data_IF_372531255226
#
_entry.id   IF_372531255226
#
_cell.length_a   1.000
_cell.length_b   1.000
_cell.length_c   1.000
_cell.angle_alpha   90.00
_cell.angle_beta   90.00
_cell.angle_gamma   90.00
#
_symmetry.space_group_name_H-M   'P 1'
#
loop_
_entity.id
_entity.type
_entity.pdbx_description
1 polymer ?
2 non-polymer ?
3 water ?
#
# COMPACT_ATOMS: atom_id res chain seq x y z
N UNK A 38 -25.83 25.52 -31.77
CA UNK A 38 -24.84 25.92 -30.74
C UNK A 38 -24.24 24.67 -30.09
N UNK A 39 -22.94 24.73 -29.79
CA UNK A 39 -22.24 23.61 -29.14
C UNK A 39 -23.03 23.21 -27.89
N UNK A 40 -23.86 22.18 -28.03
CA UNK A 40 -24.75 21.73 -26.96
C UNK A 40 -24.01 21.09 -25.78
N UNK A 41 -23.83 21.90 -24.73
CA UNK A 41 -23.19 21.48 -23.50
C UNK A 41 -24.11 20.37 -22.99
N UNK A 42 -25.42 20.64 -22.98
CA UNK A 42 -26.43 19.81 -22.30
C UNK A 42 -26.67 20.02 -20.80
N UNK A 43 -25.63 20.49 -20.09
CA UNK A 43 -25.71 21.08 -18.76
C UNK A 43 -25.61 22.61 -18.81
N UNK A 44 -25.33 23.16 -20.00
CA UNK A 44 -25.19 24.60 -20.17
C UNK A 44 -26.49 25.35 -19.94
N UNK A 45 -27.61 24.67 -20.14
CA UNK A 45 -28.92 25.25 -19.94
C UNK A 45 -29.24 25.43 -18.46
N UNK A 46 -28.58 24.66 -17.60
CA UNK A 46 -28.82 24.73 -16.15
C UNK A 46 -27.83 25.65 -15.44
N UNK A 47 -26.57 25.61 -15.83
CA UNK A 47 -25.55 26.39 -15.17
C UNK A 47 -25.50 27.81 -15.68
N UNK A 48 -24.94 28.68 -14.85
CA UNK A 48 -24.72 30.07 -15.25
C UNK A 48 -23.23 30.06 -15.62
N UNK A 49 -22.94 30.47 -16.83
CA UNK A 49 -21.58 30.49 -17.32
C UNK A 49 -21.17 31.87 -17.72
N UNK A 50 -19.86 32.05 -17.91
CA UNK A 50 -19.30 33.31 -18.34
C UNK A 50 -18.07 33.05 -19.19
N UNK A 51 -18.08 33.57 -20.41
CA UNK A 51 -16.93 33.43 -21.29
C UNK A 51 -15.94 34.53 -20.90
N UNK A 52 -14.69 34.15 -20.66
CA UNK A 52 -13.67 35.14 -20.31
C UNK A 52 -12.36 34.87 -21.02
N UNK A 53 -11.42 35.80 -20.85
CA UNK A 53 -10.10 35.72 -21.43
C UNK A 53 -9.13 36.41 -20.48
N UNK A 54 -7.92 35.87 -20.34
CA UNK A 54 -6.89 36.46 -19.47
C UNK A 54 -5.64 36.93 -20.22
N UNK A 55 -4.60 37.21 -19.43
CA UNK A 55 -3.22 37.42 -19.86
C UNK A 55 -2.76 36.69 -21.15
N UNK A 56 -2.86 35.35 -21.16
CA UNK A 56 -2.44 34.52 -22.30
C UNK A 56 -3.27 34.71 -23.58
N UNK A 57 -4.42 35.36 -23.47
CA UNK A 57 -5.29 35.58 -24.63
C UNK A 57 -6.06 34.33 -24.97
N UNK A 58 -6.17 33.42 -24.00
CA UNK A 58 -6.88 32.16 -24.18
C UNK A 58 -8.36 32.39 -23.97
N UNK A 59 -9.18 31.57 -24.61
CA UNK A 59 -10.64 31.69 -24.52
C UNK A 59 -11.26 30.44 -23.90
N UNK A 60 -11.88 30.62 -22.73
CA UNK A 60 -12.55 29.53 -22.01
C UNK A 60 -13.78 30.01 -21.26
N UNK A 61 -14.58 29.06 -20.81
CA UNK A 61 -15.82 29.37 -20.10
C UNK A 61 -15.81 28.94 -18.65
N UNK A 62 -15.98 29.92 -17.75
CA UNK A 62 -16.02 29.67 -16.33
C UNK A 62 -17.48 29.37 -16.02
N UNK A 63 -17.76 28.40 -15.15
CA UNK A 63 -19.15 28.06 -14.85
C UNK A 63 -19.45 27.49 -13.48
N UNK A 64 -20.68 27.72 -13.04
CA UNK A 64 -21.18 27.24 -11.76
C UNK A 64 -22.54 26.59 -11.99
N UNK A 66 -25.80 24.41 -9.87
CA UNK A 66 -26.37 23.83 -8.67
C UNK A 66 -26.73 22.39 -8.95
N UNK A 67 -26.30 21.50 -8.07
CA UNK A 67 -26.55 20.08 -8.25
C UNK A 67 -27.21 19.48 -7.02
N UNK A 68 -27.91 18.38 -7.23
CA UNK A 68 -28.63 17.70 -6.17
C UNK A 68 -27.88 16.45 -5.70
N UNK A 69 -27.79 16.30 -4.37
CA UNK A 69 -27.19 15.11 -3.72
C UNK A 69 -28.23 14.37 -2.89
N UNK A 70 -29.26 15.11 -2.46
CA UNK A 70 -30.42 14.56 -1.76
C UNK A 70 -31.30 13.73 -2.72
N UNK A 71 -30.65 12.85 -3.48
CA UNK A 71 -31.30 11.97 -4.45
C UNK A 71 -30.71 10.57 -4.37
N UNK A 72 -31.55 9.54 -4.59
CA UNK A 72 -31.07 8.17 -4.56
C UNK A 72 -30.42 7.76 -5.87
N UNK A 73 -29.84 6.55 -5.88
CA UNK A 73 -29.19 6.00 -7.07
C UNK A 73 -30.26 5.44 -7.97
N UNK A 74 -29.96 5.31 -9.25
CA UNK A 74 -30.95 4.81 -10.22
C UNK A 74 -30.49 3.59 -11.03
N UNK A 75 -29.27 3.65 -11.58
CA UNK A 75 -28.71 2.56 -12.41
C UNK A 75 -28.10 1.35 -11.68
N UNK A 76 -27.70 1.55 -10.41
CA UNK A 76 -27.02 0.53 -9.57
C UNK A 76 -27.54 -0.88 -9.36
N UNK A 77 -26.65 -1.74 -8.84
CA UNK A 77 -26.96 -3.13 -8.53
C UNK A 77 -28.08 -3.13 -7.51
N UNK A 78 -29.27 -3.44 -8.02
CA UNK A 78 -30.54 -3.43 -7.28
C UNK A 78 -30.60 -4.09 -5.89
N UNK A 79 -29.54 -4.75 -5.42
CA UNK A 79 -29.63 -5.40 -4.12
C UNK A 79 -28.32 -5.67 -3.40
N UNK A 80 -28.36 -5.50 -2.07
CA UNK A 80 -27.25 -5.79 -1.17
C UNK A 80 -27.90 -6.06 0.20
N UNK A 81 -28.07 -7.35 0.52
CA UNK A 81 -28.72 -7.80 1.77
C UNK A 81 -28.27 -7.11 3.06
N UNK A 82 -29.13 -7.17 4.07
CA UNK A 82 -28.85 -6.58 5.39
C UNK A 82 -27.58 -7.17 6.00
N UNK A 83 -27.11 -6.52 7.07
CA UNK A 83 -25.91 -6.97 7.76
C UNK A 83 -24.65 -6.44 7.10
N UNK A 84 -23.64 -7.29 7.01
CA UNK A 84 -22.35 -6.91 6.44
C UNK A 84 -21.98 -7.82 5.27
N UNK A 85 -21.35 -7.25 4.23
CA UNK A 85 -20.93 -8.00 3.06
C UNK A 85 -19.72 -7.35 2.41
N UNK A 86 -18.91 -8.14 1.70
CA UNK A 86 -17.71 -7.65 1.03
C UNK A 86 -17.88 -7.70 -0.48
N UNK A 87 -17.32 -6.72 -1.17
CA UNK A 87 -17.45 -6.65 -2.63
C UNK A 87 -16.16 -6.29 -3.35
N UNK A 88 -16.03 -6.80 -4.58
CA UNK A 88 -14.89 -6.54 -5.44
C UNK A 88 -15.37 -5.56 -6.49
N UNK A 89 -14.83 -4.34 -6.49
CA UNK A 89 -15.23 -3.33 -7.47
C UNK A 89 -14.11 -3.31 -8.51
N UNK A 90 -14.45 -3.31 -9.79
CA UNK A 90 -13.40 -3.36 -10.80
C UNK A 90 -13.74 -2.88 -12.20
N UNK A 91 -12.67 -2.49 -12.89
CA UNK A 91 -12.73 -2.05 -14.29
C UNK A 91 -11.59 -2.75 -15.01
N UNK A 92 -11.91 -3.42 -16.11
CA UNK A 92 -10.90 -4.12 -16.91
C UNK A 92 -11.01 -3.70 -18.36
N UNK A 93 -9.90 -3.32 -18.95
CA UNK A 93 -9.88 -2.93 -20.35
C UNK A 93 -8.47 -3.12 -20.89
N UNK A 94 -8.31 -2.88 -22.18
CA UNK A 94 -7.02 -3.02 -22.83
C UNK A 94 -5.94 -2.15 -22.22
N UNK A 95 -6.29 -0.94 -21.80
CA UNK A 95 -5.29 -0.05 -21.23
C UNK A 95 -5.41 0.06 -19.71
N UNK A 96 -6.60 0.39 -19.20
CA UNK A 96 -6.78 0.54 -17.75
C UNK A 96 -7.38 -0.68 -17.10
N UNK A 97 -6.78 -1.12 -16.00
CA UNK A 97 -7.30 -2.21 -15.23
C UNK A 97 -7.04 -1.85 -13.77
N UNK A 98 -8.07 -1.93 -12.95
CA UNK A 98 -7.94 -1.62 -11.54
C UNK A 98 -9.14 -2.16 -10.77
N UNK A 99 -8.94 -2.33 -9.47
CA UNK A 99 -9.98 -2.84 -8.60
C UNK A 99 -9.65 -2.59 -7.15
N UNK A 100 -10.66 -2.74 -6.30
CA UNK A 100 -10.49 -2.61 -4.87
C UNK A 100 -11.65 -3.31 -4.19
N UNK A 101 -11.44 -3.65 -2.92
CA UNK A 101 -12.46 -4.31 -2.14
C UNK A 101 -13.17 -3.29 -1.28
N UNK A 102 -14.45 -3.54 -1.02
CA UNK A 102 -15.24 -2.66 -0.20
C UNK A 102 -16.18 -3.44 0.69
N UNK A 103 -15.97 -3.34 2.01
CA UNK A 103 -16.87 -3.97 2.95
C UNK A 103 -18.02 -3.00 3.10
N UNK A 104 -19.23 -3.50 2.98
CA UNK A 104 -20.43 -2.67 3.08
C UNK A 104 -21.31 -3.15 4.22
N UNK A 105 -21.78 -2.19 5.01
CA UNK A 105 -22.65 -2.47 6.14
C UNK A 105 -23.99 -1.77 5.98
N UNK A 106 -25.06 -2.55 5.93
CA UNK A 106 -26.40 -2.01 5.80
C UNK A 106 -27.25 -2.45 7.00
N UNK A 107 -27.34 -1.58 8.00
CA UNK A 107 -28.16 -1.86 9.17
C UNK A 107 -29.52 -1.21 8.99
N UNK A 108 -30.57 -1.98 9.25
CA UNK A 108 -31.95 -1.54 9.03
C UNK A 108 -31.88 -1.28 7.51
N UNK A 109 -32.24 -0.09 7.06
CA UNK A 109 -32.45 0.21 5.64
C UNK A 109 -31.33 0.98 4.96
N UNK A 110 -30.59 1.78 5.72
CA UNK A 110 -29.51 2.62 5.18
C UNK A 110 -28.15 1.92 5.15
N UNK A 111 -27.51 1.94 3.99
CA UNK A 111 -26.21 1.28 3.80
C UNK A 111 -25.05 2.23 3.52
N UNK A 112 -23.89 1.90 4.07
CA UNK A 112 -22.67 2.70 3.90
C UNK A 112 -21.45 1.81 3.74
N UNK A 113 -20.38 2.39 3.23
CA UNK A 113 -19.13 1.66 3.05
C UNK A 113 -18.31 1.90 4.31
N UNK A 114 -17.94 0.82 4.99
CA UNK A 114 -17.16 0.90 6.22
C UNK A 114 -15.68 0.74 5.94
N UNK A 115 -15.32 0.33 4.72
CA UNK A 115 -13.93 0.11 4.36
C UNK A 115 -13.70 -0.09 2.84
N UNK A 116 -12.60 0.47 2.35
CA UNK A 116 -12.19 0.35 0.95
C UNK A 116 -10.72 -0.05 1.00
N UNK A 117 -10.41 -1.28 0.61
CA UNK A 117 -9.05 -1.81 0.71
C UNK A 117 -8.64 -2.67 -0.49
N UNK A 118 -7.44 -3.25 -0.42
CA UNK A 118 -6.87 -4.05 -1.50
C UNK A 118 -6.88 -3.35 -2.85
N UNK A 119 -6.35 -2.13 -2.87
CA UNK A 119 -6.29 -1.43 -4.13
C UNK A 119 -5.30 -2.13 -5.05
N UNK A 120 -5.73 -2.43 -6.27
CA UNK A 120 -4.88 -3.09 -7.24
C UNK A 120 -5.04 -2.44 -8.60
N UNK A 121 -3.95 -2.40 -9.37
CA UNK A 121 -4.05 -1.84 -10.72
C UNK A 121 -2.91 -2.22 -11.68
N UNK A 122 -3.24 -2.16 -12.97
CA UNK A 122 -2.29 -2.40 -14.03
C UNK A 122 -2.72 -1.57 -15.22
N UNK A 123 -1.98 -0.49 -15.47
CA UNK A 123 -2.25 0.42 -16.57
C UNK A 123 -1.16 0.14 -17.61
N UNK A 124 -1.48 -0.77 -18.51
CA UNK A 124 -0.53 -1.22 -19.52
C UNK A 124 -0.67 -0.53 -20.87
N UNK A 125 0.21 0.43 -21.13
CA UNK A 125 0.24 1.14 -22.39
C UNK A 125 1.46 2.06 -22.49
N UNK A 126 2.20 1.96 -23.59
CA UNK A 126 3.37 2.84 -23.73
C UNK A 126 2.86 4.25 -23.94
N UNK A 127 3.64 5.23 -23.49
CA UNK A 127 3.22 6.62 -23.61
C UNK A 127 2.46 7.05 -22.37
N UNK A 128 1.64 6.14 -21.83
CA UNK A 128 0.85 6.42 -20.65
C UNK A 128 1.72 6.35 -19.39
N UNK A 129 1.57 7.36 -18.53
CA UNK A 129 2.29 7.42 -17.28
C UNK A 129 1.27 7.68 -16.17
N UNK A 130 1.34 6.93 -15.08
CA UNK A 130 0.46 7.15 -13.93
C UNK A 130 1.33 7.90 -12.94
N UNK A 131 0.93 9.09 -12.56
CA UNK A 131 1.75 9.93 -11.67
C UNK A 131 1.35 9.77 -10.21
N UNK A 132 0.12 9.35 -9.98
CA UNK A 132 -0.38 9.19 -8.64
C UNK A 132 -1.62 8.33 -8.66
N UNK A 133 -1.85 7.59 -7.58
CA UNK A 133 -3.00 6.74 -7.43
C UNK A 133 -3.46 6.81 -5.99
N UNK A 134 -4.78 6.90 -5.78
CA UNK A 134 -5.30 6.95 -4.41
C UNK A 134 -6.72 6.45 -4.24
N UNK A 135 -6.88 5.52 -3.30
CA UNK A 135 -8.18 4.96 -2.95
C UNK A 135 -8.66 5.71 -1.73
N UNK A 136 -9.91 6.16 -1.75
CA UNK A 136 -10.49 6.92 -0.64
C UNK A 136 -11.94 6.60 -0.45
N UNK A 137 -12.40 6.82 0.77
CA UNK A 137 -13.77 6.59 1.16
C UNK A 137 -14.29 7.87 1.81
N UNK A 138 -15.48 8.30 1.47
CA UNK A 138 -16.04 9.50 2.05
C UNK A 138 -16.27 9.26 3.53
N UNK A 139 -16.38 10.34 4.31
CA UNK A 139 -16.61 10.23 5.75
C UNK A 139 -17.84 9.38 6.02
N UNK A 140 -18.92 9.71 5.32
CA UNK A 140 -20.21 9.02 5.45
C UNK A 140 -20.17 7.56 5.01
N UNK A 141 -19.28 7.25 4.08
CA UNK A 141 -19.20 5.90 3.54
C UNK A 141 -20.22 5.79 2.42
N UNK A 142 -20.66 6.94 1.92
CA UNK A 142 -21.62 7.02 0.83
C UNK A 142 -20.98 6.56 -0.48
N UNK A 143 -19.65 6.71 -0.58
CA UNK A 143 -18.91 6.28 -1.77
C UNK A 143 -17.41 6.12 -1.52
N UNK A 144 -16.78 5.30 -2.38
CA UNK A 144 -15.34 5.08 -2.33
C UNK A 144 -14.79 5.32 -3.74
N UNK A 145 -13.67 6.03 -3.83
CA UNK A 145 -13.09 6.37 -5.13
C UNK A 145 -11.62 6.04 -5.25
N UNK A 146 -11.26 5.45 -6.38
CA UNK A 146 -9.86 5.07 -6.66
C UNK A 146 -9.48 5.92 -7.86
N UNK A 147 -8.72 6.97 -7.56
CA UNK A 147 -8.34 7.97 -8.56
C UNK A 147 -6.91 7.86 -9.03
N UNK A 148 -6.71 7.98 -10.34
CA UNK A 148 -5.40 7.90 -10.95
C UNK A 148 -5.08 9.16 -11.73
N UNK A 149 -3.94 9.78 -11.44
CA UNK A 149 -3.48 10.95 -12.19
C UNK A 149 -2.65 10.42 -13.35
N UNK A 150 -3.13 10.64 -14.57
CA UNK A 150 -2.48 10.13 -15.76
C UNK A 150 -1.97 11.22 -16.70
N UNK A 151 -1.15 10.75 -17.65
CA UNK A 151 -0.52 11.59 -18.65
C UNK A 151 -0.06 10.75 -19.85
N UNK A 152 -0.12 11.35 -21.03
CA UNK A 152 0.38 10.72 -22.26
C UNK A 152 1.02 11.84 -23.09
N UNK A 153 1.48 11.55 -24.31
CA UNK A 153 2.13 12.60 -25.10
C UNK A 153 1.24 13.75 -25.55
N UNK A 154 -0.09 13.59 -25.47
CA UNK A 154 -1.01 14.66 -25.88
C UNK A 154 -2.00 15.13 -24.82
N UNK A 155 -1.96 14.54 -23.62
CA UNK A 155 -2.93 14.91 -22.59
C UNK A 155 -2.59 14.55 -21.14
N UNK A 156 -3.24 15.27 -20.23
CA UNK A 156 -3.11 15.05 -18.78
C UNK A 156 -4.52 15.00 -18.22
N UNK A 157 -4.82 14.01 -17.39
CA UNK A 157 -6.16 13.85 -16.87
C UNK A 157 -6.24 12.84 -15.75
N UNK A 158 -7.35 12.83 -15.01
CA UNK A 158 -7.52 11.79 -13.98
C UNK A 158 -8.66 10.87 -14.37
N UNK A 159 -8.63 9.65 -13.86
CA UNK A 159 -9.70 8.67 -14.10
C UNK A 159 -10.05 8.12 -12.76
N UNK A 160 -11.33 7.83 -12.57
CA UNK A 160 -11.81 7.34 -11.29
C UNK A 160 -12.67 6.09 -11.37
N UNK A 161 -12.35 5.13 -10.50
CA UNK A 161 -13.17 3.93 -10.35
C UNK A 161 -13.93 4.29 -9.07
N UNK A 162 -15.25 4.36 -9.15
CA UNK A 162 -16.04 4.76 -8.00
C UNK A 162 -17.17 3.81 -7.68
N UNK A 163 -17.39 3.60 -6.37
CA UNK A 163 -18.48 2.76 -5.87
C UNK A 163 -19.31 3.63 -4.95
N UNK A 164 -20.62 3.67 -5.17
CA UNK A 164 -21.53 4.48 -4.35
C UNK A 164 -22.60 3.61 -3.75
N UNK A 165 -23.04 3.97 -2.55
CA UNK A 165 -24.07 3.21 -1.83
C UNK A 165 -25.08 4.08 -1.10
N UNK A 166 -26.36 3.93 -1.45
CA UNK A 166 -27.47 4.65 -0.79
C UNK A 166 -28.55 3.64 -0.51
N UNK A 167 -28.96 3.53 0.75
CA UNK A 167 -29.99 2.56 1.12
C UNK A 167 -29.48 1.16 0.89
N UNK A 168 -30.16 0.41 0.02
CA UNK A 168 -29.78 -0.97 -0.28
C UNK A 168 -29.28 -1.10 -1.74
N UNK A 169 -28.92 0.03 -2.33
CA UNK A 169 -28.40 0.13 -3.70
C UNK A 169 -26.88 0.30 -3.75
N UNK A 170 -26.23 -0.45 -4.64
CA UNK A 170 -24.78 -0.34 -4.87
C UNK A 170 -24.57 -0.09 -6.36
N UNK A 171 -23.93 1.02 -6.70
CA UNK A 171 -23.69 1.36 -8.11
C UNK A 171 -22.21 1.61 -8.35
N UNK A 172 -21.80 1.62 -9.61
CA UNK A 172 -20.40 1.89 -9.96
C UNK A 172 -20.30 2.75 -11.20
N UNK A 173 -19.11 3.30 -11.38
CA UNK A 173 -18.82 4.14 -12.53
C UNK A 173 -17.32 4.24 -12.72
N UNK A 174 -16.93 4.49 -13.97
CA UNK A 174 -15.52 4.66 -14.32
C UNK A 174 -15.43 5.75 -15.39
N UNK A 175 -14.96 6.93 -15.01
CA UNK A 175 -14.86 8.05 -15.95
C UNK A 175 -13.51 8.72 -15.79
N UNK B 46 -22.25 -15.70 -9.11
CA UNK B 46 -21.87 -14.96 -10.36
C UNK B 46 -21.90 -13.44 -10.13
N UNK B 47 -21.07 -12.71 -10.88
CA UNK B 47 -20.98 -11.26 -10.76
C UNK B 47 -21.96 -10.49 -11.65
N UNK B 48 -22.15 -9.21 -11.31
CA UNK B 48 -23.02 -8.32 -12.07
C UNK B 48 -22.08 -7.29 -12.71
N UNK B 49 -22.13 -7.17 -14.03
CA UNK B 49 -21.24 -6.25 -14.74
C UNK B 49 -21.86 -5.70 -16.01
N UNK B 50 -21.19 -4.71 -16.59
CA UNK B 50 -21.66 -4.09 -17.83
C UNK B 50 -20.48 -3.66 -18.69
N UNK B 51 -20.63 -3.77 -20.01
CA UNK B 51 -19.59 -3.42 -20.96
C UNK B 51 -19.74 -2.00 -21.41
N UNK B 52 -18.75 -1.18 -21.10
CA UNK B 52 -18.76 0.25 -21.43
C UNK B 52 -17.67 0.62 -22.44
N UNK B 53 -18.03 1.44 -23.41
CA UNK B 53 -17.09 1.95 -24.39
C UNK B 53 -16.91 3.42 -24.09
N UNK B 54 -15.73 3.79 -23.61
CA UNK B 54 -15.43 5.18 -23.28
C UNK B 54 -15.31 6.06 -24.52
N UNK B 55 -15.42 7.36 -24.30
CA UNK B 55 -15.37 8.36 -25.37
C UNK B 55 -14.12 8.21 -26.25
N UNK B 56 -12.98 7.92 -25.62
CA UNK B 56 -11.72 7.75 -26.37
C UNK B 56 -11.62 6.41 -27.08
N UNK B 57 -12.70 5.64 -27.11
CA UNK B 57 -12.73 4.35 -27.78
C UNK B 57 -12.44 3.16 -26.91
N UNK B 58 -11.83 3.40 -25.75
CA UNK B 58 -11.47 2.33 -24.81
C UNK B 58 -12.68 1.49 -24.41
N UNK B 59 -12.59 0.19 -24.64
CA UNK B 59 -13.68 -0.74 -24.34
C UNK B 59 -13.33 -1.52 -23.11
N UNK B 60 -14.16 -1.44 -22.09
CA UNK B 60 -13.90 -2.16 -20.86
C UNK B 60 -15.12 -2.78 -20.21
N UNK B 61 -14.90 -3.42 -19.07
CA UNK B 61 -15.96 -4.07 -18.34
C UNK B 61 -15.98 -3.49 -16.93
N UNK B 62 -17.09 -2.85 -16.58
CA UNK B 62 -17.26 -2.29 -15.26
C UNK B 62 -18.11 -3.29 -14.53
N UNK B 63 -17.57 -3.85 -13.45
CA UNK B 63 -18.28 -4.86 -12.68
C UNK B 63 -18.10 -4.84 -11.18
N UNK B 64 -18.98 -5.58 -10.53
CA UNK B 64 -19.01 -5.72 -9.09
C UNK B 64 -19.32 -7.17 -8.75
N UNK B 66 -19.59 -10.03 -5.25
CA UNK B 66 -19.43 -10.29 -3.83
C UNK B 66 -18.44 -11.42 -3.64
N UNK B 67 -17.54 -11.27 -2.68
CA UNK B 67 -16.52 -12.28 -2.43
C UNK B 67 -16.51 -12.73 -0.98
N UNK B 68 -16.11 -13.98 -0.78
CA UNK B 68 -16.01 -14.54 0.55
C UNK B 68 -14.56 -14.35 0.98
N UNK B 69 -13.65 -14.93 0.20
CA UNK B 69 -12.22 -14.83 0.44
C UNK B 69 -11.57 -14.01 -0.66
N UNK B 70 -10.46 -13.36 -0.33
CA UNK B 70 -9.73 -12.54 -1.30
C UNK B 70 -9.08 -13.45 -2.34
N UNK B 71 -8.84 -12.92 -3.54
CA UNK B 71 -8.20 -13.69 -4.62
C UNK B 71 -6.86 -13.08 -5.03
N UNK B 72 -5.77 -13.44 -4.32
CA UNK B 72 -4.42 -12.97 -4.64
C UNK B 72 -3.75 -13.91 -5.62
N UNK B 73 -2.52 -13.62 -5.99
CA UNK B 73 -1.79 -14.50 -6.91
C UNK B 73 -1.45 -15.79 -6.18
N UNK B 74 -1.10 -15.67 -4.90
CA UNK B 74 -0.73 -16.83 -4.09
C UNK B 74 -1.03 -16.56 -2.63
N UNK B 75 -1.48 -17.59 -1.89
CA UNK B 75 -1.76 -17.42 -0.46
C UNK B 75 -1.27 -18.62 0.36
N UNK B 76 -1.21 -18.43 1.67
CA UNK B 76 -0.77 -19.47 2.60
C UNK B 76 -1.38 -19.24 3.98
N UNK B 77 -1.81 -20.31 4.64
CA UNK B 77 -2.41 -20.22 5.97
C UNK B 77 -1.62 -21.04 6.99
N UNK B 78 -1.32 -20.42 8.13
CA UNK B 78 -0.55 -21.07 9.19
C UNK B 78 -1.15 -20.84 10.57
N UNK B 79 -1.09 -21.86 11.42
CA UNK B 79 -1.62 -21.78 12.78
C UNK B 79 -0.64 -21.09 13.73
N UNK B 80 -1.22 -20.43 14.72
CA UNK B 80 -0.47 -19.71 15.72
C UNK B 80 -0.71 -20.28 17.11
N UNK B 81 0.27 -20.10 17.99
CA UNK B 81 0.19 -20.56 19.36
C UNK B 81 -0.08 -19.34 20.22
N UNK B 82 -0.65 -19.55 21.40
CA UNK B 82 -0.94 -18.46 22.31
C UNK B 82 0.36 -17.80 22.75
N UNK B 83 0.32 -16.49 22.92
CA UNK B 83 1.49 -15.74 23.35
C UNK B 83 1.96 -14.85 22.22
N UNK B 84 3.09 -14.20 22.44
CA UNK B 84 3.64 -13.33 21.44
C UNK B 84 4.65 -14.13 20.64
N UNK B 85 4.70 -13.86 19.34
CA UNK B 85 5.61 -14.54 18.44
C UNK B 85 6.01 -13.56 17.34
N UNK B 86 7.23 -13.67 16.84
CA UNK B 86 7.71 -12.79 15.79
C UNK B 86 8.03 -13.58 14.52
N UNK B 87 7.56 -13.08 13.39
CA UNK B 87 7.71 -13.77 12.11
C UNK B 87 8.21 -12.87 11.00
N UNK B 88 8.93 -13.47 10.06
CA UNK B 88 9.35 -12.72 8.89
C UNK B 88 8.40 -13.14 7.79
N UNK B 89 7.82 -12.16 7.11
CA UNK B 89 6.92 -12.46 6.00
C UNK B 89 7.69 -12.07 4.75
N UNK B 90 7.75 -12.95 3.75
CA UNK B 90 8.51 -12.63 2.56
C UNK B 90 8.04 -13.23 1.26
N UNK B 91 8.53 -12.62 0.18
CA UNK B 91 8.29 -13.06 -1.18
C UNK B 91 9.61 -13.00 -1.93
N UNK B 92 9.92 -14.05 -2.69
CA UNK B 92 11.14 -14.05 -3.51
C UNK B 92 10.84 -14.57 -4.90
N UNK B 93 11.29 -13.82 -5.89
CA UNK B 93 11.14 -14.21 -7.28
C UNK B 93 12.31 -13.56 -8.00
N UNK B 94 12.45 -13.81 -9.29
CA UNK B 94 13.56 -13.22 -10.01
C UNK B 94 13.53 -11.70 -9.98
N UNK B 95 12.36 -11.14 -10.24
CA UNK B 95 12.19 -9.71 -10.29
C UNK B 95 11.90 -9.07 -8.94
N UNK B 96 10.95 -9.62 -8.18
CA UNK B 96 10.58 -9.05 -6.88
C UNK B 96 11.11 -9.85 -5.70
N UNK B 97 11.63 -9.14 -4.71
CA UNK B 97 12.12 -9.74 -3.47
C UNK B 97 11.82 -8.73 -2.39
N UNK B 98 11.12 -9.14 -1.37
CA UNK B 98 10.79 -8.22 -0.29
C UNK B 98 10.30 -8.94 0.97
N UNK B 99 10.25 -8.20 2.06
CA UNK B 99 9.81 -8.77 3.31
C UNK B 99 9.60 -7.73 4.40
N UNK B 100 9.02 -8.19 5.49
CA UNK B 100 8.86 -7.37 6.66
C UNK B 100 8.65 -8.28 7.84
N UNK B 101 8.77 -7.75 9.04
CA UNK B 101 8.56 -8.55 10.24
C UNK B 101 7.22 -8.21 10.86
N UNK B 102 6.57 -9.24 11.39
CA UNK B 102 5.27 -9.10 12.02
C UNK B 102 5.31 -9.65 13.43
N UNK B 103 4.92 -8.80 14.37
CA UNK B 103 4.88 -9.15 15.77
C UNK B 103 3.43 -9.55 15.98
N UNK B 104 3.18 -10.81 16.32
CA UNK B 104 1.82 -11.27 16.54
C UNK B 104 1.61 -11.71 17.98
N UNK B 105 0.46 -11.33 18.53
CA UNK B 105 0.07 -11.68 19.89
C UNK B 105 -1.25 -12.43 19.87
N UNK B 106 -1.36 -13.49 20.65
CA UNK B 106 -2.60 -14.28 20.69
C UNK B 106 -3.11 -14.55 22.10
N UNK B 107 -4.13 -13.81 22.53
CA UNK B 107 -4.76 -14.01 23.84
C UNK B 107 -5.91 -15.02 23.79
N UNK B 108 -5.68 -16.18 24.39
CA UNK B 108 -6.59 -17.32 24.33
C UNK B 108 -6.81 -17.43 22.80
N UNK B 109 -8.07 -17.50 22.36
CA UNK B 109 -8.40 -17.92 21.01
C UNK B 109 -8.01 -16.98 19.87
N UNK B 110 -8.16 -15.66 20.10
CA UNK B 110 -7.88 -14.68 19.05
C UNK B 110 -6.54 -13.97 19.19
N UNK B 111 -6.04 -13.48 18.06
CA UNK B 111 -4.77 -12.77 18.00
C UNK B 111 -4.75 -11.73 16.88
N UNK B 112 -3.79 -10.82 16.96
CA UNK B 112 -3.65 -9.76 15.97
C UNK B 112 -2.18 -9.38 15.83
N UNK B 113 -1.90 -8.55 14.83
CA UNK B 113 -0.55 -8.08 14.60
C UNK B 113 -0.37 -6.83 15.47
N UNK B 114 0.61 -6.87 16.36
CA UNK B 114 0.88 -5.73 17.22
C UNK B 114 1.88 -4.78 16.57
N UNK B 115 2.66 -5.28 15.63
CA UNK B 115 3.67 -4.46 14.99
C UNK B 115 4.13 -5.02 13.64
N UNK B 116 4.18 -4.17 12.62
CA UNK B 116 4.69 -4.57 11.28
C UNK B 116 5.88 -3.64 11.01
N UNK B 117 7.08 -4.19 11.05
CA UNK B 117 8.31 -3.39 10.92
C UNK B 117 9.38 -4.06 10.06
N UNK B 118 10.55 -3.41 9.96
CA UNK B 118 11.69 -3.88 9.18
C UNK B 118 11.35 -4.19 7.72
N UNK B 119 10.76 -3.21 7.03
CA UNK B 119 10.42 -3.41 5.64
C UNK B 119 11.68 -3.43 4.79
N UNK B 120 11.81 -4.45 3.93
CA UNK B 120 12.95 -4.59 3.04
C UNK B 120 12.56 -5.02 1.64
N UNK B 121 13.28 -4.51 0.63
CA UNK B 121 13.03 -4.93 -0.74
C UNK B 121 14.23 -4.70 -1.62
N UNK B 122 14.28 -5.50 -2.68
CA UNK B 122 15.28 -5.38 -3.69
C UNK B 122 14.72 -6.06 -4.93
N UNK B 123 14.46 -5.21 -5.93
CA UNK B 123 13.87 -5.62 -7.20
C UNK B 123 14.90 -5.51 -8.28
N UNK B 124 14.94 -6.50 -9.17
CA UNK B 124 15.88 -6.50 -10.28
C UNK B 124 15.13 -6.53 -11.57
N UNK B 125 15.39 -5.55 -12.42
CA UNK B 125 14.75 -5.42 -13.73
C UNK B 125 15.21 -4.12 -14.35
N UNK B 126 15.79 -4.18 -15.57
CA UNK B 126 16.28 -2.96 -16.20
C UNK B 126 15.14 -2.00 -16.53
N UNK B 127 15.33 -0.73 -16.15
CA UNK B 127 14.35 0.32 -16.41
C UNK B 127 13.15 0.37 -15.47
N UNK B 128 13.11 -0.52 -14.48
CA UNK B 128 12.01 -0.56 -13.52
C UNK B 128 12.14 0.57 -12.49
N UNK B 129 11.01 1.19 -12.18
CA UNK B 129 10.96 2.26 -11.18
C UNK B 129 9.95 1.97 -10.10
N UNK B 130 10.41 2.05 -8.86
CA UNK B 130 9.53 1.86 -7.74
C UNK B 130 9.22 3.28 -7.29
N UNK B 131 8.11 3.82 -7.76
CA UNK B 131 7.69 5.16 -7.39
C UNK B 131 7.37 5.29 -5.91
N UNK B 132 6.84 4.23 -5.33
CA UNK B 132 6.42 4.29 -3.95
C UNK B 132 6.38 2.91 -3.32
N UNK B 133 6.63 2.90 -2.02
CA UNK B 133 6.63 1.70 -1.23
C UNK B 133 6.16 2.09 0.17
N UNK B 134 5.06 1.49 0.60
CA UNK B 134 4.53 1.75 1.92
C UNK B 134 4.19 0.42 2.61
N UNK B 135 4.61 0.32 3.87
CA UNK B 135 4.30 -0.80 4.73
C UNK B 135 3.35 -0.21 5.74
N UNK B 136 2.17 -0.78 5.87
CA UNK B 136 1.21 -0.25 6.84
C UNK B 136 0.47 -1.37 7.52
N UNK B 137 -0.11 -1.06 8.67
CA UNK B 137 -0.84 -2.00 9.47
C UNK B 137 -2.18 -1.41 9.85
N UNK B 138 -3.22 -2.21 9.76
CA UNK B 138 -4.56 -1.76 10.10
C UNK B 138 -4.60 -1.47 11.60
N UNK B 139 -5.43 -0.50 12.00
CA UNK B 139 -5.55 -0.14 13.43
C UNK B 139 -5.87 -1.32 14.32
N UNK B 140 -6.75 -2.20 13.83
CA UNK B 140 -7.16 -3.39 14.59
C UNK B 140 -6.11 -4.52 14.56
N UNK B 141 -5.00 -4.31 13.86
CA UNK B 141 -3.96 -5.32 13.73
C UNK B 141 -4.44 -6.51 12.92
N UNK B 142 -5.57 -6.35 12.22
CA UNK B 142 -6.14 -7.44 11.43
C UNK B 142 -5.21 -7.84 10.31
N UNK B 143 -4.41 -6.88 9.82
CA UNK B 143 -3.46 -7.17 8.74
C UNK B 143 -2.42 -6.06 8.53
N UNK B 144 -1.39 -6.42 7.76
CA UNK B 144 -0.30 -5.51 7.41
C UNK B 144 -0.03 -5.74 5.94
N UNK B 145 0.30 -4.69 5.21
CA UNK B 145 0.54 -4.81 3.76
C UNK B 145 1.71 -3.98 3.30
N UNK B 146 2.57 -4.58 2.48
CA UNK B 146 3.73 -3.90 1.92
C UNK B 146 3.33 -3.68 0.46
N UNK B 147 3.11 -2.42 0.07
CA UNK B 147 2.65 -2.13 -1.28
C UNK B 147 3.63 -1.33 -2.10
N UNK B 148 3.88 -1.80 -3.32
CA UNK B 148 4.85 -1.17 -4.21
C UNK B 148 4.19 -0.64 -5.48
N UNK B 149 4.37 0.65 -5.75
CA UNK B 149 3.86 1.28 -6.96
C UNK B 149 5.01 1.27 -7.96
N UNK B 150 4.84 0.52 -9.05
CA UNK B 150 5.88 0.33 -10.05
C UNK B 150 5.58 0.94 -11.39
N UNK B 151 6.64 1.12 -12.17
CA UNK B 151 6.56 1.73 -13.46
C UNK B 151 7.76 1.42 -14.33
N UNK B 152 7.54 1.38 -15.64
CA UNK B 152 8.62 1.20 -16.61
C UNK B 152 8.16 1.81 -17.94
N UNK B 153 8.95 1.71 -18.99
CA UNK B 153 8.59 2.31 -20.28
C UNK B 153 7.23 1.89 -20.84
N UNK B 154 6.69 0.76 -20.42
CA UNK B 154 5.42 0.29 -20.97
C UNK B 154 4.28 -0.01 -19.99
N UNK B 155 4.54 0.08 -18.68
CA UNK B 155 3.48 -0.26 -17.74
C UNK B 155 3.57 0.48 -16.40
N UNK B 156 2.44 0.46 -15.69
CA UNK B 156 2.27 1.09 -14.39
C UNK B 156 1.45 0.13 -13.56
N UNK B 157 1.96 -0.32 -12.42
CA UNK B 157 1.22 -1.27 -11.62
C UNK B 157 1.72 -1.34 -10.18
N UNK B 158 1.09 -2.20 -9.38
CA UNK B 158 1.51 -2.37 -8.01
C UNK B 158 1.61 -3.86 -7.66
N UNK B 159 2.37 -4.15 -6.63
CA UNK B 159 2.55 -5.50 -6.13
C UNK B 159 2.35 -5.41 -4.63
N UNK B 160 1.75 -6.42 -4.04
CA UNK B 160 1.46 -6.37 -2.61
C UNK B 160 1.74 -7.64 -1.84
N UNK B 161 2.62 -7.50 -0.85
CA UNK B 161 2.96 -8.58 0.06
C UNK B 161 2.11 -8.29 1.28
N UNK B 162 1.22 -9.21 1.65
CA UNK B 162 0.31 -9.00 2.77
C UNK B 162 0.25 -10.16 3.76
N UNK B 163 -0.03 -9.81 5.01
CA UNK B 163 -0.18 -10.76 6.10
C UNK B 163 -1.39 -10.32 6.92
N UNK B 164 -2.35 -11.22 7.09
CA UNK B 164 -3.54 -10.92 7.87
C UNK B 164 -3.76 -12.00 8.92
N UNK B 165 -4.17 -11.57 10.11
CA UNK B 165 -4.40 -12.47 11.23
C UNK B 165 -5.87 -12.51 11.63
N UNK B 166 -6.41 -13.71 11.76
CA UNK B 166 -7.80 -13.88 12.16
C UNK B 166 -7.89 -15.11 13.06
N UNK B 167 -8.13 -14.87 14.35
CA UNK B 167 -8.23 -15.94 15.32
C UNK B 167 -6.91 -16.64 15.55
N UNK B 168 -6.88 -17.93 15.22
CA UNK B 168 -5.69 -18.75 15.36
C UNK B 168 -4.88 -18.81 14.04
N UNK B 169 -5.45 -18.27 12.97
CA UNK B 169 -4.84 -18.32 11.63
C UNK B 169 -4.01 -17.11 11.21
N UNK B 170 -2.94 -17.39 10.47
CA UNK B 170 -2.06 -16.37 9.90
C UNK B 170 -2.08 -16.62 8.41
N UNK B 171 -2.54 -15.65 7.64
CA UNK B 171 -2.63 -15.80 6.19
C UNK B 171 -1.68 -14.85 5.48
N UNK B 172 -0.85 -15.40 4.59
CA UNK B 172 0.08 -14.58 3.82
C UNK B 172 -0.40 -14.56 2.39
N UNK B 173 -0.03 -13.51 1.65
CA UNK B 173 -0.43 -13.40 0.25
C UNK B 173 0.41 -12.40 -0.51
N UNK B 174 0.47 -12.61 -1.82
CA UNK B 174 1.20 -11.73 -2.71
C UNK B 174 0.34 -11.57 -3.95
N UNK B 175 0.13 -10.33 -4.37
CA UNK B 175 -0.68 -10.04 -5.57
C UNK B 175 -0.08 -8.89 -6.37
N UNK C 40 -1.83 -25.62 11.33
CA UNK C 40 -1.07 -25.75 10.06
C UNK C 40 0.35 -25.25 10.33
N UNK C 41 1.02 -25.92 11.27
CA UNK C 41 2.38 -25.56 11.67
C UNK C 41 2.98 -26.68 12.51
N UNK C 42 4.09 -27.26 12.05
CA UNK C 42 4.76 -28.34 12.78
C UNK C 42 5.61 -27.78 13.93
N UNK C 43 6.73 -27.13 13.60
CA UNK C 43 7.63 -26.53 14.58
C UNK C 43 7.96 -25.10 14.21
N UNK C 44 8.06 -24.22 15.21
CA UNK C 44 8.38 -22.82 14.97
C UNK C 44 9.88 -22.56 14.90
N UNK C 45 10.58 -23.38 14.11
CA UNK C 45 12.02 -23.26 13.96
C UNK C 45 12.44 -23.05 12.51
N UNK C 46 11.71 -23.65 11.55
CA UNK C 46 12.04 -23.53 10.12
C UNK C 46 11.01 -22.76 9.29
N UNK C 47 11.46 -22.33 8.11
CA UNK C 47 10.66 -21.56 7.20
C UNK C 47 9.66 -22.41 6.47
N UNK C 48 8.46 -21.86 6.26
CA UNK C 48 7.41 -22.53 5.54
C UNK C 48 7.03 -21.68 4.34
N UNK C 49 7.09 -22.28 3.16
CA UNK C 49 6.82 -21.57 1.94
C UNK C 49 5.76 -22.18 1.04
N UNK C 50 5.09 -21.31 0.30
CA UNK C 50 4.11 -21.72 -0.72
C UNK C 50 4.85 -21.35 -1.97
N UNK C 51 5.02 -22.29 -2.87
CA UNK C 51 5.73 -22.03 -4.12
C UNK C 51 4.75 -21.89 -5.28
N UNK C 52 5.21 -21.28 -6.37
CA UNK C 52 4.39 -21.12 -7.56
C UNK C 52 5.29 -20.92 -8.78
N UNK C 53 4.86 -21.42 -9.93
CA UNK C 53 5.63 -21.25 -11.18
C UNK C 53 4.88 -20.31 -12.11
N UNK C 54 5.51 -19.17 -12.37
CA UNK C 54 4.94 -18.12 -13.19
C UNK C 54 4.84 -18.50 -14.66
N UNK C 55 4.00 -17.76 -15.39
CA UNK C 55 3.76 -18.02 -16.80
C UNK C 55 5.01 -18.24 -17.65
N UNK C 56 6.14 -17.67 -17.24
CA UNK C 56 7.40 -17.81 -17.98
C UNK C 56 8.33 -18.87 -17.37
N UNK C 57 7.79 -19.71 -16.50
CA UNK C 57 8.59 -20.77 -15.88
C UNK C 57 9.54 -20.24 -14.83
N UNK C 58 9.08 -19.23 -14.10
CA UNK C 58 9.87 -18.60 -13.06
C UNK C 58 9.22 -18.89 -11.71
N UNK C 59 10.05 -19.34 -10.79
CA UNK C 59 9.63 -19.66 -9.45
C UNK C 59 9.32 -18.42 -8.63
N UNK C 60 8.29 -18.54 -7.81
CA UNK C 60 7.86 -17.49 -6.91
C UNK C 60 7.70 -18.17 -5.57
N UNK C 61 8.13 -17.50 -4.51
CA UNK C 61 8.07 -18.08 -3.17
C UNK C 61 7.41 -17.14 -2.19
N UNK C 62 6.30 -17.57 -1.61
CA UNK C 62 5.62 -16.79 -0.60
C UNK C 62 5.95 -17.55 0.66
N UNK C 63 6.68 -16.93 1.58
CA UNK C 63 7.07 -17.63 2.80
C UNK C 63 6.92 -16.89 4.10
N UNK C 64 6.92 -17.68 5.16
CA UNK C 64 6.81 -17.22 6.55
C UNK C 64 7.92 -17.91 7.32
N UNK C 66 9.81 -18.06 11.40
CA UNK C 66 9.96 -17.51 12.75
C UNK C 66 11.37 -16.97 12.94
N UNK C 67 11.56 -16.04 13.87
CA UNK C 67 12.88 -15.47 14.11
C UNK C 67 13.16 -15.28 15.60
N UNK C 74 23.24 -10.63 11.63
CA UNK C 74 24.38 -9.88 12.19
C UNK C 74 23.97 -8.49 12.69
N UNK C 75 24.35 -8.18 13.93
CA UNK C 75 24.01 -6.89 14.53
C UNK C 75 25.02 -6.48 15.63
N UNK C 76 24.93 -5.24 16.08
CA UNK C 76 25.81 -4.71 17.11
C UNK C 76 25.00 -4.34 18.33
N UNK C 77 25.36 -4.88 19.49
CA UNK C 77 24.65 -4.62 20.74
C UNK C 77 25.58 -4.39 21.93
N UNK C 78 25.16 -3.55 22.89
CA UNK C 78 25.95 -3.32 24.13
C UNK C 78 25.22 -2.47 25.20
N UNK C 79 25.57 -2.73 26.46
CA UNK C 79 24.99 -2.09 27.67
C UNK C 79 24.87 -0.55 27.69
N UNK C 80 23.91 -0.08 28.49
CA UNK C 80 23.64 1.34 28.68
C UNK C 80 23.70 1.65 30.17
N UNK C 81 23.56 2.93 30.51
CA UNK C 81 23.58 3.38 31.89
C UNK C 81 22.32 4.15 32.21
N UNK C 82 22.09 4.37 33.50
CA UNK C 82 20.95 5.12 34.00
C UNK C 82 21.00 6.57 33.48
N UNK C 83 19.86 7.27 33.50
CA UNK C 83 19.81 8.67 33.05
C UNK C 83 19.77 8.84 31.54
N UNK C 84 20.21 10.02 31.08
CA UNK C 84 20.22 10.35 29.66
C UNK C 84 21.61 10.28 29.05
N UNK C 85 21.67 9.88 27.78
CA UNK C 85 22.92 9.77 27.04
C UNK C 85 22.72 10.07 25.54
N UNK C 86 23.80 10.44 24.85
CA UNK C 86 23.72 10.72 23.43
C UNK C 86 24.66 9.77 22.69
N UNK C 87 24.21 9.28 21.54
CA UNK C 87 24.98 8.31 20.77
C UNK C 87 24.97 8.56 19.28
N UNK C 88 26.11 8.31 18.66
CA UNK C 88 26.24 8.42 17.22
C UNK C 88 26.09 7.00 16.71
N UNK C 89 25.07 6.77 15.90
CA UNK C 89 24.82 5.46 15.31
C UNK C 89 25.29 5.60 13.87
N UNK C 90 26.18 4.71 13.42
CA UNK C 90 26.68 4.80 12.06
C UNK C 90 27.09 3.52 11.36
N UNK C 91 27.26 3.63 10.05
CA UNK C 91 27.70 2.55 9.19
C UNK C 91 28.65 3.12 8.17
N UNK C 92 29.70 2.37 7.84
CA UNK C 92 30.62 2.83 6.81
C UNK C 92 31.09 1.64 5.99
N UNK C 93 31.14 1.84 4.68
CA UNK C 93 31.56 0.83 3.74
C UNK C 93 32.11 1.53 2.51
N UNK C 94 32.50 0.76 1.51
CA UNK C 94 33.03 1.32 0.28
C UNK C 94 31.94 2.03 -0.50
N UNK C 95 30.69 1.60 -0.29
CA UNK C 95 29.57 2.19 -0.99
C UNK C 95 28.73 3.10 -0.09
N UNK C 96 28.14 2.55 0.96
CA UNK C 96 27.29 3.34 1.83
C UNK C 96 28.00 3.86 3.10
N UNK C 97 27.72 5.11 3.44
CA UNK C 97 28.23 5.74 4.66
C UNK C 97 27.10 6.61 5.15
N UNK C 98 26.64 6.38 6.37
CA UNK C 98 25.54 7.15 6.91
C UNK C 98 25.51 7.08 8.43
N UNK C 99 24.94 8.10 9.06
CA UNK C 99 24.86 8.13 10.52
C UNK C 99 23.86 9.15 11.03
N UNK C 100 23.51 9.03 12.29
CA UNK C 100 22.60 9.97 12.95
C UNK C 100 22.84 9.91 14.46
N UNK C 101 22.31 10.88 15.18
CA UNK C 101 22.44 10.91 16.62
C UNK C 101 21.15 10.41 17.24
N UNK C 102 21.27 9.65 18.31
CA UNK C 102 20.13 9.15 19.03
C UNK C 102 20.29 9.53 20.49
N UNK C 103 19.31 10.26 21.03
CA UNK C 103 19.31 10.59 22.44
C UNK C 103 18.47 9.52 23.11
N UNK C 104 19.03 8.93 24.17
CA UNK C 104 18.36 7.88 24.90
C UNK C 104 18.17 8.34 26.35
N UNK C 105 17.12 7.84 26.98
CA UNK C 105 16.80 8.15 28.37
C UNK C 105 16.43 6.86 29.09
N UNK C 106 17.22 6.48 30.08
CA UNK C 106 16.97 5.27 30.84
C UNK C 106 16.44 5.56 32.24
N UNK C 107 15.12 5.59 32.38
CA UNK C 107 14.46 5.81 33.66
C UNK C 107 14.18 4.43 34.24
N UNK C 108 14.36 4.24 35.54
CA UNK C 108 14.18 2.91 36.15
C UNK C 108 15.28 2.06 35.51
N UNK C 109 14.96 0.83 35.12
CA UNK C 109 15.91 -0.05 34.46
C UNK C 109 15.53 -0.31 33.01
N UNK C 110 14.70 0.58 32.46
CA UNK C 110 14.22 0.45 31.10
C UNK C 110 14.35 1.77 30.38
N UNK C 111 14.91 1.75 29.17
CA UNK C 111 15.13 2.97 28.40
C UNK C 111 14.53 3.00 27.02
N UNK C 112 14.53 4.20 26.44
CA UNK C 112 14.00 4.41 25.10
C UNK C 112 14.74 5.54 24.41
N UNK C 113 14.61 5.60 23.09
CA UNK C 113 15.22 6.67 22.29
C UNK C 113 14.25 7.83 22.37
N UNK C 114 14.72 8.97 22.88
CA UNK C 114 13.84 10.13 23.00
C UNK C 114 13.95 11.07 21.81
N UNK C 115 14.99 10.87 20.99
CA UNK C 115 15.21 11.74 19.83
C UNK C 115 16.20 11.12 18.84
N UNK C 116 15.90 11.29 17.55
CA UNK C 116 16.75 10.83 16.47
C UNK C 116 16.94 12.05 15.61
N UNK C 117 18.18 12.49 15.43
CA UNK C 117 18.44 13.70 14.66
C UNK C 117 19.83 13.68 14.03
N UNK C 118 20.15 14.76 13.33
CA UNK C 118 21.43 14.97 12.69
C UNK C 118 21.80 13.87 11.71
N UNK C 119 20.92 13.62 10.71
CA UNK C 119 21.14 12.59 9.70
C UNK C 119 22.19 13.02 8.69
N UNK C 120 23.20 12.17 8.49
CA UNK C 120 24.26 12.45 7.54
C UNK C 120 24.47 11.24 6.63
N UNK C 121 24.95 11.49 5.40
CA UNK C 121 25.23 10.38 4.50
C UNK C 121 26.04 10.76 3.27
N UNK C 122 26.89 9.84 2.84
CA UNK C 122 27.70 9.96 1.63
C UNK C 122 27.76 8.56 1.05
N UNK C 123 27.14 8.40 -0.11
CA UNK C 123 27.09 7.13 -0.83
C UNK C 123 27.93 7.25 -2.08
N UNK C 124 28.95 6.41 -2.21
CA UNK C 124 29.80 6.42 -3.39
C UNK C 124 29.45 5.24 -4.30
N UNK C 125 29.11 5.56 -5.54
CA UNK C 125 28.75 4.55 -6.55
C UNK C 125 28.24 5.24 -7.80
N UNK C 126 29.00 5.19 -8.89
CA UNK C 126 28.49 5.84 -10.09
C UNK C 126 27.15 5.27 -10.53
N UNK C 127 26.23 6.15 -10.90
CA UNK C 127 24.93 5.72 -11.37
C UNK C 127 23.87 5.49 -10.31
N UNK C 128 24.26 5.54 -9.03
CA UNK C 128 23.30 5.32 -7.94
C UNK C 128 22.44 6.54 -7.74
N UNK C 129 21.15 6.32 -7.54
CA UNK C 129 20.24 7.41 -7.28
C UNK C 129 19.52 7.14 -5.96
N UNK C 130 19.65 8.07 -5.01
CA UNK C 130 18.95 7.98 -3.74
C UNK C 130 17.65 8.74 -3.95
N UNK C 131 16.57 8.01 -4.22
CA UNK C 131 15.28 8.63 -4.48
C UNK C 131 14.71 9.30 -3.24
N UNK C 132 14.94 8.68 -2.09
CA UNK C 132 14.42 9.19 -0.84
C UNK C 132 15.25 8.73 0.32
N UNK C 133 15.27 9.54 1.38
CA UNK C 133 15.98 9.23 2.62
C UNK C 133 15.11 9.74 3.75
N UNK C 134 15.05 8.98 4.85
CA UNK C 134 14.22 9.40 5.97
C UNK C 134 14.64 8.80 7.31
N UNK C 135 14.76 9.66 8.32
CA UNK C 135 15.10 9.25 9.67
C UNK C 135 13.83 9.39 10.51
N UNK C 136 13.44 8.33 11.20
CA UNK C 136 12.24 8.34 12.02
C UNK C 136 12.39 7.52 13.28
N UNK C 137 11.62 7.91 14.28
CA UNK C 137 11.61 7.27 15.58
C UNK C 137 10.23 6.72 15.85
N UNK C 138 10.15 5.52 16.44
CA UNK C 138 8.85 4.95 16.78
C UNK C 138 8.27 5.79 17.92
N UNK C 139 6.95 5.89 17.98
CA UNK C 139 6.29 6.69 19.02
C UNK C 139 6.76 6.29 20.42
N UNK C 140 6.86 4.99 20.65
CA UNK C 140 7.30 4.45 21.93
C UNK C 140 8.78 4.75 22.16
N UNK C 141 9.50 5.02 21.08
CA UNK C 141 10.92 5.30 21.13
C UNK C 141 11.69 4.00 21.26
N UNK C 142 11.05 2.88 20.87
CA UNK C 142 11.65 1.56 20.95
C UNK C 142 12.79 1.44 19.96
N UNK C 143 12.72 2.24 18.90
CA UNK C 143 13.77 2.24 17.88
C UNK C 143 13.69 3.43 16.94
N UNK C 144 14.78 3.63 16.19
CA UNK C 144 14.90 4.68 15.20
C UNK C 144 15.52 4.07 13.96
N UNK C 145 15.12 4.54 12.78
CA UNK C 145 15.63 4.02 11.53
C UNK C 145 15.91 5.09 10.49
N UNK C 146 17.03 4.94 9.81
CA UNK C 146 17.43 5.87 8.75
C UNK C 146 17.38 5.02 7.48
N UNK C 147 16.35 5.26 6.68
CA UNK C 147 16.07 4.47 5.48
C UNK C 147 16.30 5.18 4.15
N UNK C 148 17.01 4.52 3.27
CA UNK C 148 17.31 5.04 1.94
C UNK C 148 16.69 4.17 0.87
N UNK C 149 15.93 4.79 -0.02
CA UNK C 149 15.32 4.10 -1.15
C UNK C 149 16.21 4.42 -2.31
N UNK C 150 16.93 3.41 -2.80
CA UNK C 150 17.88 3.60 -3.88
C UNK C 150 17.49 2.95 -5.19
N UNK C 151 18.18 3.38 -6.23
CA UNK C 151 17.94 2.90 -7.58
C UNK C 151 19.12 3.10 -8.50
N UNK C 152 19.34 2.12 -9.38
CA UNK C 152 20.37 2.19 -10.42
C UNK C 152 19.74 1.68 -11.72
N UNK C 153 20.52 1.36 -12.76
CA UNK C 153 19.95 0.93 -14.05
C UNK C 153 19.31 -0.46 -14.07
N UNK C 154 19.64 -1.29 -13.08
CA UNK C 154 19.11 -2.65 -13.05
C UNK C 154 18.33 -3.00 -11.79
N UNK C 155 18.30 -2.12 -10.81
CA UNK C 155 17.63 -2.45 -9.58
C UNK C 155 17.07 -1.29 -8.75
N UNK C 156 16.12 -1.63 -7.88
CA UNK C 156 15.52 -0.72 -6.91
C UNK C 156 15.53 -1.46 -5.59
N UNK C 157 16.01 -0.81 -4.54
CA UNK C 157 16.08 -1.45 -3.24
C UNK C 157 16.21 -0.40 -2.15
N UNK C 158 16.15 -0.82 -0.89
CA UNK C 158 16.35 0.11 0.21
C UNK C 158 17.49 -0.41 1.06
N UNK C 159 18.07 0.49 1.85
CA UNK C 159 19.14 0.16 2.80
C UNK C 159 18.67 0.79 4.11
N UNK C 160 19.01 0.18 5.24
CA UNK C 160 18.53 0.70 6.52
C UNK C 160 19.50 0.56 7.68
N UNK C 161 19.73 1.69 8.34
CA UNK C 161 20.55 1.78 9.55
C UNK C 161 19.52 1.94 10.67
N UNK C 162 19.52 1.02 11.63
CA UNK C 162 18.54 1.05 12.70
C UNK C 162 19.18 0.97 14.07
N UNK C 163 18.58 1.67 15.03
CA UNK C 163 19.03 1.66 16.41
C UNK C 163 17.83 1.24 17.25
N UNK C 164 18.04 0.27 18.13
CA UNK C 164 16.98 -0.25 19.00
C UNK C 164 17.41 -0.26 20.47
N UNK C 165 16.51 0.15 21.35
CA UNK C 165 16.76 0.19 22.78
C UNK C 165 15.68 -0.62 23.50
N UNK C 166 16.12 -1.55 24.33
CA UNK C 166 15.22 -2.39 25.11
C UNK C 166 15.89 -2.55 26.47
N UNK C 167 15.20 -2.14 27.53
CA UNK C 167 15.77 -2.23 28.88
C UNK C 167 17.00 -1.35 28.91
N UNK C 168 18.15 -1.94 29.23
CA UNK C 168 19.42 -1.19 29.25
C UNK C 168 20.35 -1.70 28.14
N UNK C 169 19.79 -2.01 26.98
CA UNK C 169 20.57 -2.54 25.87
C UNK C 169 20.39 -1.75 24.57
N UNK C 170 21.51 -1.40 23.95
CA UNK C 170 21.49 -0.69 22.67
C UNK C 170 21.91 -1.63 21.57
N UNK C 171 21.05 -1.77 20.58
CA UNK C 171 21.29 -2.64 19.44
C UNK C 171 21.19 -1.84 18.16
N UNK C 172 22.10 -2.09 17.23
CA UNK C 172 22.08 -1.45 15.93
C UNK C 172 22.14 -2.52 14.87
N UNK C 173 21.74 -2.17 13.67
CA UNK C 173 21.75 -3.11 12.55
C UNK C 173 21.75 -2.35 11.24
N UNK C 174 22.12 -3.04 10.17
CA UNK C 174 22.14 -2.44 8.85
C UNK C 174 21.72 -3.48 7.83
N UNK C 175 20.61 -3.21 7.14
CA UNK C 175 20.13 -4.14 6.12
C UNK C 175 19.71 -3.41 4.86
#
# INVERSE_FOLDING_TARGET
XHHHHHHSSGVDLGTENLYFQSNAEIENPDNIQEAEVETFDLNGNIAQEKEIVLEDGTEGTLGVXPIIDERPLLKGTYSLANGTSTWKIYWYSGVYNCSFNAKINVSKGKGKITSAYNPWYQFYSPGLDVKKSKLSKTSSGSSASYVFDCKNKISNWNVTLKASVSGKKLTTSFK
XHHHHHHSSGVDLGTENLYFQSNAEIENPDNIQEAEVETFDLNGNIAQEKEIVLEDGTEGTLGVXPIIDERPLLKGTYSLANGTSTWKIYWYSGVYNCSFNAKINVSKGKGKITSAYNPWYQFYSPGLDVKKSKLSKTSSGSSASYVFDCKNKISNWNVTLKASVSGKKLTTSFK
XHHHHHHSSGVDLGTENLYFQSNAEIENPDNIQEAEVETFDLNGNIAQEKEIVLEDGTEGTLGVXPIIDERPLLKGTYSLANGTSTWKIYWYSGVYNCSFNAKINVSKGKGKITSAYNPWYQFYSPGLDVKKSKLSKTSSGSSASYVFDCKNKISNWNVTLKASVSGKKLTTSFK
#
